data_IF_755911341655
#
_entry.id   IF_755911341655
#
_cell.length_a   1.000
_cell.length_b   1.000
_cell.length_c   1.000
_cell.angle_alpha   90.00
_cell.angle_beta   90.00
_cell.angle_gamma   90.00
#
_symmetry.space_group_name_H-M   'P 1'
#
loop_
_entity.id
_entity.type
_entity.pdbx_description
1 polymer ?
#
# COMPACT_ATOMS: atom_id res chain seq x y z
N UNK A 1 -64.15 -62.34 139.68
CA UNK A 1 -65.49 -63.84 140.70
C UNK A 1 -64.76 -65.30 139.57
N UNK A 2 -64.22 -65.90 140.35
CA UNK A 2 -64.72 -66.62 141.39
C UNK A 2 -65.03 -68.29 140.88
N UNK A 3 -64.84 -69.10 141.08
CA UNK A 3 -64.01 -69.82 142.03
C UNK A 3 -64.07 -71.39 142.16
N UNK A 4 -62.84 -71.41 143.00
CA UNK A 4 -62.58 -72.79 143.32
C UNK A 4 -62.75 -74.35 142.68
N UNK A 5 -62.30 -75.41 142.63
CA UNK A 5 -60.98 -76.48 143.68
C UNK A 5 -62.00 -77.73 143.22
N UNK A 6 -61.14 -78.66 142.90
CA UNK A 6 -61.18 -79.99 143.99
C UNK A 6 -62.23 -80.74 144.21
N UNK A 7 -62.36 -82.12 143.85
CA UNK A 7 -61.31 -82.92 144.44
C UNK A 7 -61.38 -84.45 143.84
N UNK A 8 -60.18 -85.35 143.62
CA UNK A 8 -60.25 -86.70 143.89
C UNK A 8 -60.86 -87.60 143.37
N UNK A 9 -60.82 -88.79 143.26
CA UNK A 9 -60.16 -89.71 142.99
C UNK A 9 -60.48 -91.30 142.22
N UNK A 10 -59.47 -91.79 141.81
CA UNK A 10 -59.20 -93.53 141.15
C UNK A 10 -60.43 -94.28 140.25
N UNK A 11 -60.55 -94.90 139.94
CA UNK A 11 -59.41 -96.22 139.29
C UNK A 11 -59.52 -96.40 137.50
N UNK A 12 -58.16 -97.03 137.22
CA UNK A 12 -57.63 -97.19 135.91
C UNK A 12 -58.26 -98.30 135.26
N UNK A 13 -57.99 -99.00 134.34
CA UNK A 13 -57.19 -98.89 132.95
C UNK A 13 -57.66 -99.12 131.25
N UNK A 14 -57.30 -98.72 130.37
CA UNK A 14 -57.49 -99.26 129.61
C UNK A 14 -57.26 -98.26 128.22
N UNK A 15 -55.95 -98.12 127.43
CA UNK A 15 -55.48 -97.09 126.95
C UNK A 15 -54.71 -97.46 125.70
N UNK A 16 -53.93 -98.59 125.45
CA UNK A 16 -53.10 -98.91 123.83
C UNK A 16 -53.86 -98.74 122.44
N UNK A 17 -54.79 -99.02 122.18
CA UNK A 17 -55.32 -99.65 121.15
C UNK A 17 -55.76 -98.40 120.26
N UNK A 18 -55.83 -97.46 121.06
CA UNK A 18 -56.51 -95.99 120.58
C UNK A 18 -55.12 -94.92 119.68
N UNK A 19 -54.12 -95.37 120.66
CA UNK A 19 -52.76 -94.52 119.74
C UNK A 19 -52.14 -95.20 118.30
N UNK A 20 -52.24 -96.46 117.95
CA UNK A 20 -51.62 -97.48 117.09
C UNK A 20 -52.73 -97.02 115.54
N UNK A 21 -53.88 -96.87 115.44
CA UNK A 21 -54.90 -96.36 114.70
C UNK A 21 -54.30 -95.08 114.59
N UNK A 22 -54.12 -94.12 115.33
CA UNK A 22 -53.99 -92.31 114.84
C UNK A 22 -52.85 -92.10 113.96
N UNK A 23 -51.55 -93.43 114.56
CA UNK A 23 -50.39 -93.34 113.95
C UNK A 23 -50.77 -93.47 112.58
N UNK A 24 -51.16 -94.54 112.10
CA UNK A 24 -51.47 -95.56 111.23
C UNK A 24 -51.92 -94.30 109.71
N UNK A 25 -53.08 -93.76 110.40
CA UNK A 25 -53.94 -92.77 109.46
C UNK A 25 -52.86 -91.79 109.69
N UNK A 26 -51.97 -90.89 110.45
CA UNK A 26 -50.86 -90.04 109.88
C UNK A 26 -50.48 -90.34 109.14
N UNK A 27 -49.91 -91.63 109.29
CA UNK A 27 -48.68 -92.05 107.73
C UNK A 27 -49.63 -92.48 106.23
N UNK A 28 -50.15 -92.92 106.71
CA UNK A 28 -51.45 -92.97 105.18
C UNK A 28 -52.10 -91.43 104.89
N UNK A 29 -51.77 -90.43 105.47
CA UNK A 29 -51.75 -88.95 104.84
C UNK A 29 -50.98 -88.87 104.69
N UNK A 30 -49.80 -89.44 105.26
CA UNK A 30 -48.44 -88.21 104.60
C UNK A 30 -48.15 -89.20 103.65
N UNK A 31 -48.37 -90.64 103.24
CA UNK A 31 -47.70 -91.02 102.22
C UNK A 31 -48.55 -90.62 100.65
N UNK A 32 -50.30 -89.87 100.86
CA UNK A 32 -50.91 -89.61 100.15
C UNK A 32 -50.60 -87.94 99.52
N UNK A 33 -49.80 -87.02 100.58
CA UNK A 33 -49.59 -86.06 100.57
C UNK A 33 -47.82 -86.02 99.38
N UNK A 34 -46.86 -86.90 99.87
CA UNK A 34 -46.06 -87.20 99.31
C UNK A 34 -46.34 -87.66 97.86
N UNK A 35 -47.24 -88.43 97.26
CA UNK A 35 -47.81 -88.95 96.05
C UNK A 35 -47.98 -87.53 95.14
N UNK A 36 -49.11 -86.66 96.11
CA UNK A 36 -49.30 -85.68 95.35
C UNK A 36 -48.72 -84.20 95.08
N UNK A 37 -47.31 -84.42 95.85
CA UNK A 37 -46.78 -83.73 95.70
C UNK A 37 -45.73 -83.64 94.69
N UNK A 38 -45.05 -85.56 94.27
CA UNK A 38 -44.61 -85.88 93.26
C UNK A 38 -45.57 -85.69 91.56
N UNK A 39 -46.81 -86.15 92.07
CA UNK A 39 -47.69 -85.54 90.72
C UNK A 39 -47.29 -84.15 90.28
N UNK A 40 -47.52 -83.14 91.28
CA UNK A 40 -47.48 -81.86 90.95
C UNK A 40 -46.08 -81.60 90.34
N UNK A 41 -44.84 -82.03 90.60
CA UNK A 41 -43.78 -82.17 90.37
C UNK A 41 -43.68 -82.40 89.22
N UNK A 42 -43.61 -83.84 88.83
CA UNK A 42 -44.02 -84.22 87.18
C UNK A 42 -44.56 -82.89 86.57
N UNK A 43 -46.31 -82.74 86.89
CA UNK A 43 -46.71 -81.60 85.86
C UNK A 43 -45.97 -80.30 85.91
N UNK A 44 -45.34 -79.96 86.62
CA UNK A 44 -44.43 -78.59 86.93
C UNK A 44 -42.86 -78.69 85.55
N UNK A 45 -42.43 -79.88 85.77
CA UNK A 45 -41.63 -80.53 85.24
C UNK A 45 -41.78 -80.35 83.22
N UNK A 46 -43.34 -81.19 83.13
CA UNK A 46 -43.61 -80.84 82.00
C UNK A 46 -43.89 -79.84 81.38
N UNK A 47 -44.50 -78.47 82.51
CA UNK A 47 -44.82 -77.04 82.16
C UNK A 47 -43.45 -76.84 82.12
N UNK A 48 -42.46 -76.78 82.94
CA UNK A 48 -40.80 -75.96 82.30
C UNK A 48 -40.32 -76.44 81.21
N UNK A 49 -40.83 -77.88 80.91
CA UNK A 49 -40.24 -78.61 79.52
C UNK A 49 -40.83 -77.56 78.03
N UNK A 50 -42.14 -77.52 78.19
CA UNK A 50 -42.85 -76.51 76.84
C UNK A 50 -42.83 -75.35 76.97
N UNK A 51 -42.57 -75.02 78.38
CA UNK A 51 -41.90 -73.18 78.53
C UNK A 51 -40.70 -73.48 77.66
N UNK A 52 -39.77 -74.04 77.72
CA UNK A 52 -38.22 -73.90 77.77
C UNK A 52 -38.26 -74.36 75.94
N UNK A 53 -39.33 -75.37 75.57
CA UNK A 53 -39.23 -75.27 73.66
C UNK A 53 -40.01 -74.55 73.53
N UNK A 54 -40.92 -73.56 73.65
CA UNK A 54 -41.55 -72.63 73.22
C UNK A 54 -40.60 -71.23 72.97
N UNK A 55 -40.12 -71.08 74.48
CA UNK A 55 -39.09 -69.80 74.30
C UNK A 55 -37.89 -70.19 73.30
N UNK A 56 -37.11 -71.21 73.50
CA UNK A 56 -36.15 -71.86 72.19
C UNK A 56 -36.65 -71.58 70.71
N UNK A 57 -37.70 -72.36 70.39
CA UNK A 57 -38.73 -72.09 69.10
C UNK A 57 -38.72 -70.43 68.88
N UNK A 58 -39.52 -69.80 70.07
CA UNK A 58 -39.10 -68.17 69.67
C UNK A 58 -37.87 -67.51 70.03
N UNK A 59 -37.20 -68.00 70.25
CA UNK A 59 -35.38 -67.73 69.50
C UNK A 59 -34.66 -67.98 68.40
N UNK A 60 -35.26 -69.02 68.03
CA UNK A 60 -34.93 -69.35 66.46
C UNK A 60 -35.76 -68.89 65.49
N UNK A 61 -37.07 -68.49 65.78
CA UNK A 61 -37.66 -67.72 64.77
C UNK A 61 -37.58 -65.79 64.61
N UNK A 62 -37.09 -65.72 65.95
CA UNK A 62 -36.54 -64.12 66.15
C UNK A 62 -35.21 -64.50 65.19
N UNK A 63 -34.14 -65.63 65.64
CA UNK A 63 -32.58 -65.77 64.69
C UNK A 63 -33.10 -65.73 63.28
N UNK A 64 -33.94 -66.81 63.13
CA UNK A 64 -34.26 -66.48 61.38
C UNK A 64 -34.93 -65.28 60.76
N UNK A 65 -35.59 -64.85 61.65
CA UNK A 65 -36.20 -63.25 60.98
C UNK A 65 -35.24 -62.24 60.63
N UNK A 66 -34.36 -62.04 61.84
CA UNK A 66 -33.55 -61.24 61.96
C UNK A 66 -32.72 -61.76 61.16
N UNK A 67 -32.06 -62.86 60.70
CA UNK A 67 -31.24 -63.25 59.60
C UNK A 67 -31.77 -63.02 58.21
N UNK A 68 -33.13 -63.01 58.53
CA UNK A 68 -33.66 -63.31 56.51
C UNK A 68 -33.67 -61.54 56.21
N UNK A 69 -34.03 -60.55 57.05
CA UNK A 69 -33.92 -59.13 56.95
C UNK A 69 -32.77 -58.66 56.60
N UNK A 70 -31.63 -58.68 57.78
CA UNK A 70 -30.29 -58.88 57.23
C UNK A 70 -29.90 -59.23 55.77
N UNK A 71 -30.14 -60.57 55.53
CA UNK A 71 -29.58 -60.83 53.91
C UNK A 71 -31.13 -59.38 52.91
N UNK A 72 -31.94 -59.69 53.63
CA UNK A 72 -32.75 -58.90 52.44
C UNK A 72 -32.31 -57.08 52.80
N UNK A 73 -31.55 -56.95 53.55
CA UNK A 73 -31.66 -55.08 53.49
C UNK A 73 -29.94 -55.57 53.17
N UNK A 74 -29.28 -56.62 53.12
CA UNK A 74 -27.63 -56.78 52.31
C UNK A 74 -27.53 -56.63 50.81
N UNK A 75 -29.20 -57.50 50.43
CA UNK A 75 -29.65 -57.58 49.30
C UNK A 75 -29.82 -56.15 48.25
N UNK A 76 -30.97 -55.20 49.03
CA UNK A 76 -31.33 -54.07 48.97
C UNK A 76 -29.93 -53.03 48.66
N UNK A 77 -29.13 -53.22 49.55
CA UNK A 77 -28.37 -52.23 49.48
C UNK A 77 -27.36 -52.30 48.44
N UNK A 78 -27.13 -53.67 48.06
CA UNK A 78 -26.10 -54.22 47.06
C UNK A 78 -26.92 -53.47 45.39
N UNK A 79 -28.27 -53.92 46.12
CA UNK A 79 -28.90 -53.32 44.46
C UNK A 79 -28.81 -51.80 44.25
N UNK A 80 -29.00 -51.19 45.37
CA UNK A 80 -28.46 -49.42 45.24
C UNK A 80 -27.42 -49.39 45.15
N UNK A 81 -26.41 -50.17 45.57
CA UNK A 81 -25.16 -49.88 44.70
C UNK A 81 -24.50 -50.24 43.45
N UNK A 82 -24.74 -51.25 42.95
CA UNK A 82 -24.80 -51.29 41.63
C UNK A 82 -25.46 -50.49 40.65
N UNK A 83 -26.67 -49.98 41.33
CA UNK A 83 -27.43 -48.80 40.49
C UNK A 83 -26.85 -48.09 39.99
N UNK A 84 -26.00 -47.11 41.72
CA UNK A 84 -25.42 -45.91 41.92
C UNK A 84 -24.04 -45.92 40.94
N UNK A 85 -23.78 -47.30 41.30
CA UNK A 85 -22.29 -47.60 40.17
C UNK A 85 -22.16 -47.76 38.45
N UNK A 86 -23.65 -48.24 38.27
CA UNK A 86 -24.14 -48.09 36.76
C UNK A 86 -24.18 -46.99 36.46
N UNK A 87 -25.44 -45.96 37.29
CA UNK A 87 -25.53 -44.56 36.79
C UNK A 87 -24.50 -43.97 36.94
N UNK A 88 -23.22 -43.94 37.96
CA UNK A 88 -22.60 -42.71 38.02
C UNK A 88 -21.11 -43.64 36.53
N UNK A 89 -20.97 -44.79 36.17
CA UNK A 89 -20.61 -44.95 35.04
C UNK A 89 -21.00 -44.69 33.93
N UNK A 90 -22.32 -44.71 33.67
CA UNK A 90 -23.10 -44.16 32.60
C UNK A 90 -22.70 -42.44 32.14
N UNK A 91 -23.08 -41.83 33.62
CA UNK A 91 -22.52 -40.10 33.33
C UNK A 91 -21.00 -40.54 33.09
N UNK A 92 -20.07 -41.15 33.86
CA UNK A 92 -18.91 -40.66 33.20
C UNK A 92 -18.57 -41.29 32.12
N UNK A 93 -19.41 -42.11 31.28
CA UNK A 93 -18.59 -42.74 30.06
C UNK A 93 -19.36 -41.12 29.17
N UNK A 94 -20.56 -40.69 29.31
CA UNK A 94 -21.13 -39.69 28.43
C UNK A 94 -19.99 -38.58 28.98
N UNK A 95 -19.88 -37.68 29.95
CA UNK A 95 -18.93 -37.38 29.52
C UNK A 95 -17.48 -37.36 29.08
N UNK A 96 -16.93 -38.38 29.17
CA UNK A 96 -15.56 -38.76 28.86
C UNK A 96 -15.77 -38.84 26.86
N UNK A 97 -16.82 -38.97 26.42
CA UNK A 97 -17.59 -38.88 24.92
C UNK A 97 -18.12 -37.67 24.62
N UNK A 98 -18.07 -36.53 25.42
CA UNK A 98 -18.38 -35.29 24.90
C UNK A 98 -17.21 -34.69 25.39
N UNK A 99 -15.90 -34.60 26.53
CA UNK A 99 -15.22 -33.89 26.19
C UNK A 99 -14.32 -34.61 24.75
N UNK A 100 -14.48 -35.74 24.43
CA UNK A 100 -13.56 -36.27 23.34
C UNK A 100 -13.88 -35.65 21.94
N UNK A 101 -15.28 -35.48 22.37
CA UNK A 101 -15.73 -34.98 20.64
C UNK A 101 -15.51 -33.44 20.69
N UNK A 102 -15.28 -32.41 21.82
CA UNK A 102 -15.20 -31.35 22.18
C UNK A 102 -13.72 -31.42 21.59
N UNK A 103 -12.88 -32.10 22.06
CA UNK A 103 -11.28 -32.19 22.18
C UNK A 103 -11.30 -32.28 20.75
N UNK A 104 -12.04 -32.72 19.55
CA UNK A 104 -11.60 -33.48 18.22
C UNK A 104 -12.02 -32.42 17.65
N UNK A 105 -13.27 -31.49 18.07
CA UNK A 105 -13.87 -30.37 17.24
C UNK A 105 -12.96 -29.36 17.77
N UNK A 106 -12.14 -28.76 18.87
CA UNK A 106 -11.14 -28.01 19.01
C UNK A 106 -9.59 -28.18 17.56
N UNK A 107 -9.20 -29.74 17.99
CA UNK A 107 -8.27 -29.65 17.37
C UNK A 107 -8.78 -29.71 15.66
N UNK A 108 -9.72 -30.43 15.13
CA UNK A 108 -10.01 -29.68 13.60
C UNK A 108 -10.24 -27.95 13.81
N UNK A 109 -10.29 -27.46 14.51
CA UNK A 109 -10.61 -25.75 14.28
C UNK A 109 -9.24 -25.44 14.57
N UNK A 110 -8.32 -26.22 15.28
CA UNK A 110 -6.83 -25.37 15.04
C UNK A 110 -5.81 -25.42 13.92
N UNK A 111 -6.70 -26.83 13.25
CA UNK A 111 -5.86 -27.17 12.09
C UNK A 111 -6.63 -26.39 10.80
N UNK A 112 -8.28 -26.04 11.10
CA UNK A 112 -8.60 -25.05 10.05
C UNK A 112 -8.17 -23.65 9.95
N UNK A 113 -7.66 -23.27 11.27
CA UNK A 113 -7.49 -21.87 11.59
C UNK A 113 -5.94 -21.94 11.27
N UNK A 114 -5.15 -22.89 11.31
CA UNK A 114 -3.39 -22.61 10.86
C UNK A 114 -3.64 -23.08 9.44
N UNK A 115 -4.46 -23.61 8.88
CA UNK A 115 -4.43 -23.67 6.82
C UNK A 115 -4.75 -22.73 6.73
N UNK A 116 -5.76 -21.64 7.40
CA UNK A 116 -6.29 -20.76 6.59
C UNK A 116 -5.22 -19.47 7.36
N UNK A 117 -4.56 -19.29 8.24
CA UNK A 117 -3.22 -18.59 8.58
C UNK A 117 -1.76 -18.91 7.60
N UNK A 118 -1.45 -20.04 7.25
CA UNK A 118 -1.04 -20.54 6.01
C UNK A 118 -1.12 -19.82 5.01
N UNK A 119 -2.78 -20.10 4.43
CA UNK A 119 -3.12 -19.64 3.26
C UNK A 119 -2.76 -18.29 3.05
N UNK A 120 -3.02 -17.27 4.08
CA UNK A 120 -2.77 -15.96 4.29
C UNK A 120 -1.50 -15.47 4.23
N UNK A 121 -0.63 -16.31 5.01
CA UNK A 121 0.84 -16.19 4.38
C UNK A 121 1.10 -16.14 3.17
N UNK A 122 0.84 -17.28 2.77
CA UNK A 122 1.01 -17.23 1.52
C UNK A 122 0.48 -16.39 0.04
N UNK A 123 -0.45 -15.59 0.90
CA UNK A 123 -1.14 -14.92 -0.30
C UNK A 123 -0.42 -13.19 0.28
N UNK A 124 -0.18 -13.16 1.23
CA UNK A 124 0.49 -11.61 1.92
C UNK A 124 2.07 -12.09 1.08
N UNK A 125 2.44 -13.39 0.88
CA UNK A 125 4.26 -13.29 0.94
C UNK A 125 3.87 -13.24 -1.20
N UNK A 126 3.14 -13.62 -1.46
CA UNK A 126 2.57 -13.68 -2.86
C UNK A 126 2.29 -11.79 -3.04
N UNK A 127 1.40 -11.32 -2.73
CA UNK A 127 1.27 -10.04 -2.65
C UNK A 127 2.60 -8.99 -2.74
N UNK A 128 2.89 -9.29 -1.87
CA UNK A 128 4.68 -8.33 -1.05
C UNK A 128 5.81 -8.46 -1.98
N UNK A 129 5.71 -9.56 -2.99
CA UNK A 129 6.42 -10.11 -3.87
C UNK A 129 6.27 -9.24 -5.35
N UNK A 130 4.91 -9.31 -5.38
CA UNK A 130 4.43 -8.61 -6.46
C UNK A 130 4.19 -7.10 -6.06
N UNK A 131 3.95 -6.35 -5.32
CA UNK A 131 4.49 -5.32 -4.82
C UNK A 131 6.14 -4.56 -4.82
N UNK A 132 6.71 -5.25 -4.53
CA UNK A 132 8.37 -5.35 -4.53
C UNK A 132 8.75 -5.15 -6.23
N UNK A 133 8.04 -6.12 -7.05
CA UNK A 133 8.35 -6.29 -8.25
C UNK A 133 8.25 -4.65 -8.98
N UNK A 134 6.54 -4.56 -8.53
CA UNK A 134 6.48 -3.09 -8.97
C UNK A 134 7.04 -1.92 -8.73
N UNK A 135 7.14 -1.78 -7.20
CA UNK A 135 8.37 -0.74 -6.97
C UNK A 135 9.61 -0.58 -7.59
N UNK A 136 10.11 -1.53 -8.16
CA UNK A 136 11.38 -2.02 -8.76
C UNK A 136 11.24 -1.18 -10.20
N UNK A 137 10.19 -1.52 -10.67
CA UNK A 137 9.70 -1.37 -12.28
C UNK A 137 9.56 0.40 -11.96
N UNK A 138 8.32 0.91 -11.36
CA UNK A 138 8.40 2.16 -11.24
C UNK A 138 9.84 2.79 -10.38
N UNK A 139 10.43 2.07 -10.25
CA UNK A 139 11.87 3.06 -9.73
C UNK A 139 12.80 3.06 -10.99
N UNK A 140 12.57 2.25 -11.93
CA UNK A 140 13.51 1.73 -13.25
C UNK A 140 12.76 3.22 -14.03
N UNK A 141 11.20 3.32 -14.37
CA UNK A 141 10.48 4.18 -14.97
C UNK A 141 11.22 5.29 -14.78
N UNK A 142 10.98 5.67 -13.24
CA UNK A 142 11.49 7.38 -12.31
C UNK A 142 12.83 7.45 -12.71
N UNK A 143 13.47 6.53 -12.41
CA UNK A 143 15.21 6.61 -13.53
C UNK A 143 14.98 7.20 -15.27
N UNK A 144 14.75 6.53 -15.82
CA UNK A 144 14.26 7.00 -16.98
C UNK A 144 13.70 8.00 -17.16
N UNK A 145 12.52 8.40 -16.53
CA UNK A 145 12.26 9.90 -16.72
C UNK A 145 13.04 10.80 -15.95
N UNK A 146 14.20 11.03 -14.85
CA UNK A 146 14.76 11.69 -14.87
C UNK A 146 16.02 11.63 -15.90
N UNK A 147 16.48 10.92 -16.50
CA UNK A 147 17.64 10.60 -17.55
C UNK A 147 16.46 11.73 -18.47
N UNK A 148 15.79 11.33 -19.27
CA UNK A 148 14.82 12.16 -20.26
C UNK A 148 14.86 13.57 -19.69
N UNK A 149 14.29 14.13 -18.76
CA UNK A 149 14.13 15.45 -17.87
C UNK A 149 15.68 15.84 -18.67
N UNK A 150 16.33 15.35 -18.00
CA UNK A 150 18.04 15.53 -18.28
C UNK A 150 18.60 16.28 -19.09
N UNK A 151 18.32 15.04 -20.51
CA UNK A 151 18.27 15.04 -21.66
C UNK A 151 17.42 16.66 -22.41
N UNK A 152 16.05 16.90 -22.05
CA UNK A 152 15.30 17.68 -22.43
C UNK A 152 15.88 19.30 -22.03
N UNK A 153 16.61 19.07 -20.21
CA UNK A 153 17.04 20.44 -20.24
C UNK A 153 18.19 20.82 -21.00
N UNK A 154 18.99 19.67 -21.37
CA UNK A 154 20.06 20.09 -22.03
C UNK A 154 19.63 20.80 -23.77
N UNK A 155 18.67 20.25 -24.37
CA UNK A 155 18.35 20.65 -25.43
C UNK A 155 17.53 21.87 -25.36
N UNK A 156 16.84 22.73 -24.60
CA UNK A 156 16.31 23.79 -24.12
C UNK A 156 17.63 24.49 -24.09
N UNK A 157 18.76 24.05 -22.90
CA UNK A 157 20.11 25.25 -23.10
C UNK A 157 20.79 25.35 -24.23
N UNK A 158 20.63 24.66 -25.43
CA UNK A 158 21.33 24.24 -26.73
C UNK A 158 20.57 24.85 -27.53
N UNK A 159 19.26 25.16 -27.26
CA UNK A 159 17.95 25.54 -28.23
C UNK A 159 18.20 27.27 -27.91
N UNK A 160 18.39 27.47 -26.60
CA UNK A 160 18.41 28.91 -26.34
C UNK A 160 19.46 29.49 -26.81
N UNK A 161 21.33 28.66 -26.53
CA UNK A 161 22.38 29.64 -26.87
C UNK A 161 22.09 29.44 -28.48
N UNK A 162 21.47 28.55 -29.02
CA UNK A 162 21.32 28.65 -30.35
C UNK A 162 19.93 29.65 -31.26
N UNK A 163 19.63 30.12 -30.10
CA UNK A 163 18.46 31.16 -30.10
C UNK A 163 19.53 32.26 -30.36
N UNK A 164 20.03 32.96 -29.05
CA UNK A 164 21.17 34.11 -28.68
C UNK A 164 22.00 34.23 -30.00
N UNK A 165 22.78 33.11 -30.63
CA UNK A 165 23.51 32.82 -31.75
C UNK A 165 22.63 33.87 -32.86
N UNK A 166 21.52 33.47 -33.38
CA UNK A 166 20.75 33.78 -34.53
C UNK A 166 20.07 35.13 -33.97
N UNK A 167 20.24 35.75 -32.82
CA UNK A 167 19.44 36.60 -32.65
C UNK A 167 20.26 38.03 -33.21
N UNK A 168 21.82 37.60 -32.55
CA UNK A 168 23.28 38.24 -32.26
C UNK A 168 23.68 38.22 -33.95
N UNK A 169 23.24 37.40 -34.98
CA UNK A 169 23.56 37.14 -36.13
C UNK A 169 22.21 38.14 -36.87
N UNK A 170 21.08 37.89 -36.45
CA UNK A 170 20.04 38.87 -36.96
C UNK A 170 20.26 40.56 -36.84
N UNK A 171 20.66 40.77 -35.96
CA UNK A 171 21.38 42.18 -34.97
C UNK A 171 22.12 42.56 -36.20
N UNK A 172 23.72 41.85 -36.11
CA UNK A 172 24.39 42.02 -37.21
C UNK A 172 24.09 41.82 -38.31
N UNK A 173 23.22 41.36 -39.35
CA UNK A 173 22.82 41.62 -40.50
C UNK A 173 21.61 42.95 -40.93
N UNK A 174 20.94 43.19 -39.83
CA UNK A 174 20.19 44.09 -39.63
C UNK A 174 21.15 45.35 -39.53
N UNK A 175 22.15 45.46 -38.90
CA UNK A 175 23.09 46.94 -39.06
C UNK A 175 24.00 46.99 -40.12
N UNK A 176 24.18 45.88 -40.28
CA UNK A 176 25.06 46.17 -42.08
C UNK A 176 23.64 46.27 -42.78
N UNK A 177 23.15 45.96 -43.04
CA UNK A 177 21.70 46.46 -44.02
C UNK A 177 22.00 47.89 -44.04
N UNK A 178 21.95 48.69 -42.75
CA UNK A 178 21.57 49.90 -42.30
C UNK A 178 22.75 50.38 -43.11
N UNK A 179 24.00 49.70 -42.86
CA UNK A 179 25.15 50.54 -43.58
C UNK A 179 25.60 50.52 -45.13
N UNK A 180 25.12 49.18 -46.05
CA UNK A 180 24.96 48.89 -47.16
C UNK A 180 23.81 50.05 -47.93
N UNK A 181 22.74 50.39 -47.46
CA UNK A 181 22.20 50.79 -48.53
C UNK A 181 22.50 51.90 -48.39
N UNK A 182 23.43 52.52 -47.65
CA UNK A 182 24.26 54.04 -48.07
C UNK A 182 25.22 54.20 -49.19
N UNK A 183 25.80 53.45 -50.16
CA UNK A 183 26.68 53.81 -51.30
C UNK A 183 26.48 54.50 -52.42
N UNK A 184 25.25 54.37 -52.91
CA UNK A 184 24.67 55.35 -53.69
C UNK A 184 23.62 56.21 -53.20
N UNK A 185 24.35 57.67 -53.69
CA UNK A 185 23.54 58.97 -53.09
C UNK A 185 22.61 59.24 -54.35
N UNK A 186 21.12 59.24 -53.76
CA UNK A 186 20.02 59.12 -55.19
C UNK A 186 19.76 60.97 -54.98
N UNK A 187 20.12 61.15 -54.06
CA UNK A 187 19.54 62.98 -54.35
C UNK A 187 21.00 63.59 -53.40
N UNK A 188 20.96 65.02 -53.77
CA UNK A 188 22.01 65.95 -53.30
C UNK A 188 22.33 66.07 -51.75
N UNK A 189 21.58 65.66 -50.97
CA UNK A 189 21.80 65.75 -49.62
C UNK A 189 22.67 64.39 -49.42
N UNK A 190 22.45 63.18 -50.07
CA UNK A 190 23.26 61.77 -49.85
C UNK A 190 24.71 62.18 -49.74
N UNK A 191 24.80 62.84 -51.23
CA UNK A 191 26.07 63.76 -52.42
C UNK A 191 27.01 64.36 -51.18
N UNK A 192 26.11 65.46 -50.17
CA UNK A 192 26.75 66.53 -49.45
C UNK A 192 27.47 65.08 -48.05
N UNK A 193 26.61 63.64 -47.42
CA UNK A 193 27.02 62.90 -46.49
C UNK A 193 28.36 62.25 -47.16
N UNK A 194 27.85 61.99 -48.38
CA UNK A 194 29.36 60.81 -49.13
C UNK A 194 30.39 61.42 -49.19
N UNK A 195 30.72 63.03 -49.29
CA UNK A 195 31.64 63.51 -49.10
C UNK A 195 32.29 63.88 -48.13
N UNK A 196 31.60 64.53 -47.10
CA UNK A 196 31.59 63.99 -45.53
C UNK A 196 32.65 62.88 -45.12
N UNK A 197 31.99 61.82 -45.18
CA UNK A 197 32.51 60.65 -45.33
C UNK A 197 34.26 60.69 -45.89
N UNK A 198 34.44 61.44 -46.96
CA UNK A 198 36.22 62.33 -47.00
C UNK A 198 36.81 60.88 -48.01
N UNK A 199 36.17 59.73 -48.32
CA UNK A 199 37.01 58.89 -49.02
C UNK A 199 37.08 58.93 -50.41
N UNK A 200 36.16 59.59 -51.16
CA UNK A 200 35.77 59.65 -52.40
C UNK A 200 35.77 61.49 -52.86
N UNK A 201 36.83 61.71 -54.14
CA UNK A 201 35.84 62.83 -54.74
C UNK A 201 34.38 62.66 -55.73
N UNK A 202 33.47 63.37 -55.24
CA UNK A 202 32.58 63.48 -55.92
C UNK A 202 32.03 64.88 -57.11
N UNK A 203 32.00 64.59 -58.16
CA UNK A 203 32.10 65.63 -59.14
C UNK A 203 30.22 65.85 -59.61
N UNK A 204 29.69 66.00 -59.34
CA UNK A 204 28.23 66.67 -60.30
C UNK A 204 28.45 67.06 -62.05
N UNK A 205 27.42 66.55 -62.45
CA UNK A 205 27.46 66.59 -63.89
C UNK A 205 26.34 66.88 -64.19
N UNK A 206 25.63 67.46 -65.05
CA UNK A 206 24.57 67.66 -66.17
C UNK A 206 25.08 67.43 -67.38
N UNK A 207 24.70 66.21 -68.44
CA UNK A 207 24.90 65.97 -69.88
C UNK A 207 23.36 66.23 -70.65
N UNK A 208 23.71 67.33 -71.71
CA UNK A 208 22.91 67.65 -72.67
C UNK A 208 23.06 67.01 -74.00
N UNK A 209 22.31 66.31 -74.98
CA UNK A 209 22.65 65.73 -76.02
C UNK A 209 23.32 66.61 -77.07
N UNK A 210 22.73 68.21 -77.10
CA UNK A 210 23.43 68.83 -78.07
C UNK A 210 24.91 69.18 -77.51
N UNK A 211 25.44 69.02 -76.26
CA UNK A 211 26.42 69.07 -75.90
C UNK A 211 27.81 68.06 -76.70
N UNK A 212 28.34 68.29 -77.55
CA UNK A 212 29.26 67.01 -78.31
C UNK A 212 29.92 66.80 -77.23
N UNK A 213 30.95 67.25 -76.22
CA UNK A 213 31.61 66.83 -74.87
C UNK A 213 31.53 67.65 -73.35
N UNK A 214 31.38 67.01 -72.45
CA UNK A 214 31.33 68.04 -70.79
C UNK A 214 32.56 67.29 -70.23
N UNK A 215 33.67 68.31 -69.90
CA UNK A 215 35.02 67.49 -68.54
C UNK A 215 34.43 67.24 -67.73
N UNK A 216 34.55 66.45 -66.81
CA UNK A 216 33.87 66.44 -65.21
C UNK A 216 35.21 65.79 -64.55
N UNK A 217 36.01 66.27 -63.74
CA UNK A 217 37.00 65.96 -63.04
C UNK A 217 37.97 65.53 -64.50
N UNK A 218 38.69 64.41 -64.21
CA UNK A 218 40.08 64.01 -65.09
C UNK A 218 39.37 63.33 -66.73
N UNK A 219 37.72 62.95 -66.73
CA UNK A 219 37.88 62.55 -67.64
C UNK A 219 36.71 63.40 -68.50
N UNK A 220 36.48 62.68 -69.83
CA UNK A 220 35.21 63.71 -70.66
C UNK A 220 34.26 62.91 -71.13
N UNK A 221 32.98 63.64 -70.69
CA UNK A 221 31.49 62.00 -70.79
C UNK A 221 30.66 63.24 -71.95
N UNK A 222 30.01 62.11 -72.71
CA UNK A 222 29.58 62.83 -73.98
C UNK A 222 28.03 62.02 -73.72
N UNK A 223 26.87 62.45 -73.94
CA UNK A 223 25.50 61.95 -73.64
C UNK A 223 25.04 61.52 -75.44
N UNK A 224 25.27 59.84 -75.28
CA UNK A 224 24.17 59.24 -76.55
C UNK A 224 23.04 59.55 -76.91
N UNK A 225 22.26 58.54 -75.34
CA UNK A 225 21.30 58.09 -75.64
C UNK A 225 20.61 58.51 -74.48
N UNK A 226 19.30 59.04 -74.10
CA UNK A 226 18.62 59.07 -73.18
C UNK A 226 17.30 58.09 -73.19
N UNK A 227 16.63 57.27 -72.77
CA UNK A 227 15.35 57.14 -72.61
C UNK A 227 14.62 57.41 -71.21
N UNK A 228 13.77 58.27 -71.05
CA UNK A 228 12.97 58.62 -69.52
C UNK A 228 11.93 57.77 -69.07
N UNK A 229 11.21 57.29 -70.34
CA UNK A 229 10.47 55.87 -69.86
C UNK A 229 10.85 54.72 -69.40
N UNK A 230 11.92 54.61 -69.93
CA UNK A 230 12.65 53.32 -69.20
C UNK A 230 14.01 53.47 -68.76
N UNK A 231 13.90 55.12 -68.28
CA UNK A 231 15.27 55.37 -67.01
C UNK A 231 16.77 54.99 -67.70
N UNK A 232 16.39 54.32 -68.67
CA UNK A 232 18.03 54.08 -69.39
C UNK A 232 18.56 55.10 -69.79
N UNK A 233 20.03 55.32 -70.21
CA UNK A 233 20.79 55.86 -70.72
C UNK A 233 22.26 55.21 -71.63
N UNK A 234 22.37 55.93 -72.39
CA UNK A 234 23.93 55.39 -72.77
C UNK A 234 25.36 56.76 -73.03
N UNK A 235 26.20 56.78 -72.32
CA UNK A 235 27.22 57.44 -72.07
C UNK A 235 28.39 56.86 -72.75
N UNK A 236 29.13 58.08 -73.77
CA UNK A 236 30.43 57.90 -73.81
C UNK A 236 31.46 58.50 -72.91
N UNK A 237 32.52 57.48 -72.41
CA UNK A 237 33.42 58.48 -71.49
C UNK A 237 34.86 58.35 -72.09
N UNK A 238 35.36 59.43 -71.78
CA UNK A 238 37.40 59.64 -72.57
C UNK A 238 38.02 60.20 -71.52
N UNK A 239 39.06 58.96 -71.33
CA UNK A 239 40.15 58.87 -70.28
C UNK A 239 41.48 58.35 -70.81
N UNK A 240 42.41 59.01 -70.31
CA UNK A 240 43.57 58.79 -70.76
C UNK A 240 43.94 57.45 -72.51
N UNK A 241 43.15 59.03 -72.98
CA UNK A 241 43.64 58.52 -74.92
C UNK A 241 42.76 57.40 -74.83
N UNK A 242 41.61 56.76 -73.68
CA UNK A 242 40.70 55.72 -74.51
C UNK A 242 39.36 56.30 -74.26
N UNK A 243 38.39 56.10 -75.24
CA UNK A 243 37.09 55.55 -75.60
C UNK A 243 36.84 54.62 -75.15
N UNK A 244 35.30 54.52 -74.17
CA UNK A 244 34.58 53.47 -73.57
C UNK A 244 32.96 54.19 -73.87
N UNK A 245 32.46 53.39 -74.54
CA UNK A 245 30.64 53.38 -74.74
C UNK A 245 30.44 52.41 -73.58
N UNK A 246 29.20 53.22 -72.81
CA UNK A 246 28.63 52.66 -71.64
C UNK A 246 27.24 52.90 -72.15
N UNK A 247 26.58 51.34 -72.92
CA UNK A 247 25.29 51.60 -73.76
C UNK A 247 24.19 51.10 -72.87
N UNK A 248 23.14 51.70 -72.75
CA UNK A 248 21.81 50.88 -72.28
C UNK A 248 21.79 50.73 -70.62
N UNK A 249 22.46 51.42 -69.77
CA UNK A 249 22.31 51.45 -68.30
C UNK A 249 21.54 52.17 -67.46
N UNK A 250 21.17 51.73 -66.40
CA UNK A 250 19.71 51.81 -65.46
C UNK A 250 20.59 53.53 -64.63
N UNK A 251 19.63 53.66 -64.30
CA UNK A 251 19.75 55.09 -63.19
C UNK A 251 19.69 54.52 -61.81
N UNK A 252 20.69 55.02 -60.97
CA UNK A 252 21.22 54.67 -59.80
C UNK A 252 22.24 53.33 -59.69
N UNK A 253 22.78 53.30 -60.71
CA UNK A 253 23.80 51.59 -61.40
C UNK A 253 24.85 52.79 -61.25
N UNK A 254 25.93 52.04 -60.40
CA UNK A 254 27.63 53.32 -60.46
C UNK A 254 28.31 52.06 -61.80
N UNK A 255 28.65 52.93 -62.68
CA UNK A 255 28.80 52.27 -64.11
C UNK A 255 30.30 53.03 -63.87
N UNK A 256 31.37 51.61 -63.69
CA UNK A 256 32.89 51.48 -63.42
C UNK A 256 33.69 52.27 -64.59
N UNK A 257 34.56 52.84 -64.75
CA UNK A 257 35.53 52.59 -65.64
C UNK A 257 36.97 53.34 -64.95
N UNK A 258 37.83 51.96 -65.85
CA UNK A 258 39.07 52.11 -65.13
C UNK A 258 39.71 53.27 -66.18
N UNK A 259 40.32 53.71 -65.28
CA UNK A 259 41.62 54.77 -65.71
C UNK A 259 42.26 54.39 -66.01
N UNK A 260 43.70 54.14 -66.69
CA UNK A 260 45.33 53.93 -66.10
C UNK A 260 45.82 54.07 -64.55
N UNK A 261 45.96 54.91 -64.28
CA UNK A 261 47.13 56.03 -63.36
C UNK A 261 45.96 55.36 -61.95
N UNK A 262 45.01 54.63 -61.58
CA UNK A 262 44.46 54.43 -59.98
C UNK A 262 43.94 52.71 -60.37
N UNK A 263 44.22 52.32 -58.93
CA UNK A 263 43.82 51.08 -58.48
C UNK A 263 41.96 51.04 -58.60
N UNK A 264 41.53 52.11 -57.77
CA UNK A 264 39.92 52.61 -57.61
C UNK A 264 39.80 52.35 -59.01
N UNK A 265 38.49 52.02 -59.36
CA UNK A 265 37.95 52.31 -60.81
C UNK A 265 37.09 53.89 -60.41
N UNK A 266 37.10 54.94 -61.34
CA UNK A 266 36.26 55.55 -61.28
C UNK A 266 34.25 55.06 -61.81
N UNK A 267 33.59 55.99 -60.84
CA UNK A 267 32.06 55.40 -61.00
C UNK A 267 31.24 56.45 -61.31
N UNK A 268 30.64 56.28 -62.61
CA UNK A 268 29.92 57.32 -62.80
C UNK A 268 28.44 57.03 -62.32
N UNK A 269 27.53 57.87 -61.77
CA UNK A 269 26.18 57.32 -61.38
C UNK A 269 25.33 58.32 -61.54
N UNK A 270 24.14 57.81 -62.69
CA UNK A 270 23.22 58.80 -63.18
C UNK A 270 21.63 58.73 -62.55
N UNK A 271 21.54 59.45 -61.59
CA UNK A 271 20.24 59.72 -60.84
C UNK A 271 19.44 60.10 -61.28
N UNK A 272 18.91 60.40 -62.31
CA UNK A 272 17.81 61.26 -63.04
C UNK A 272 18.02 61.02 -64.96
N UNK A 273 17.36 60.37 -65.48
CA UNK A 273 17.28 60.44 -67.08
C UNK A 273 15.85 61.46 -67.83
N UNK A 274 16.36 62.41 -68.39
CA UNK A 274 15.14 63.66 -68.63
C UNK A 274 15.33 63.23 -70.10
N UNK A 275 14.29 64.17 -70.86
CA UNK A 275 14.76 64.07 -72.82
C UNK A 275 16.09 64.70 -73.14
N UNK A 276 16.72 63.84 -73.62
CA UNK A 276 18.20 64.32 -73.71
C UNK A 276 18.99 65.10 -73.14
N UNK A 277 19.04 64.82 -71.59
CA UNK A 277 19.69 65.20 -70.87
C UNK A 277 19.65 64.22 -69.44
N UNK A 278 20.79 64.04 -69.19
CA UNK A 278 21.33 62.99 -67.72
C UNK A 278 21.80 64.10 -66.88
N UNK A 279 21.42 63.94 -65.23
CA UNK A 279 22.23 64.42 -64.10
C UNK A 279 22.79 63.71 -63.35
N UNK A 280 23.61 63.63 -62.86
CA UNK A 280 24.38 62.76 -61.84
C UNK A 280 25.77 63.04 -61.19
N UNK A 281 26.68 61.92 -61.22
CA UNK A 281 27.65 62.42 -60.29
C UNK A 281 28.83 61.12 -60.82
N UNK A 282 30.35 61.51 -61.08
CA UNK A 282 31.42 61.24 -61.03
C UNK A 282 31.81 60.89 -59.77
N UNK A 283 32.08 59.56 -59.60
CA UNK A 283 32.93 59.48 -58.05
C UNK A 283 34.44 58.90 -58.17
N UNK A 284 35.56 59.98 -58.18
CA UNK A 284 36.79 59.33 -57.99
C UNK A 284 37.66 59.22 -56.76
N UNK A 285 38.76 58.15 -56.64
CA UNK A 285 39.45 57.73 -55.77
C UNK A 285 39.86 59.56 -54.74
N UNK A 286 40.00 59.17 -53.79
CA UNK A 286 40.72 60.88 -53.03
C UNK A 286 42.22 60.74 -52.90
N UNK A 287 43.15 59.20 -53.27
CA UNK A 287 44.35 59.13 -52.77
C UNK A 287 44.61 58.02 -54.35
N UNK A 288 45.17 59.43 -55.43
CA UNK A 288 45.47 58.15 -56.96
C UNK A 288 46.71 57.31 -55.74
N UNK A 289 46.55 56.38 -56.01
CA UNK A 289 48.08 55.32 -55.61
C UNK A 289 47.97 54.21 -57.26
N UNK A 290 48.55 54.79 -57.68
CA UNK A 290 49.22 54.35 -59.08
C UNK A 290 49.51 52.45 -58.63
N UNK A 291 49.79 52.01 -60.12
CA UNK A 291 49.83 50.90 -60.16
C UNK A 291 50.97 50.17 -60.25
N UNK A 292 52.20 49.96 -59.37
CA UNK A 292 53.30 49.24 -59.21
C UNK A 292 53.42 48.05 -60.69
#
# INVERSE_FOLDING_TARGET
>A
MDNNQHERHNDAPGGDRRIITVLVVGLVLALVGNVYLLVRATQLNHDIAQMRESTQAQITKIGDATTALLEQRLEALNEQMRGATDAANAVAKQARSETQRQSVQFSRKLEQQQQQVATEITQLKDATTTANSKLSEVSTDVNGVKTDVNSVKSDIASTQSTLDKTGAELKRVVGDMGVMSGLIATNSKDLVALRALGERNYFEFNLTKSQSTKKVGDVTLTLKKSDPKRNRYSVEVMADDKRVEKKDRTVNEPVQLYVAENRQPYEIVVNQVKKDEVIGYLSTPKVKISRR
#
